data_IF_512889008456
#
_entry.id   IF_512889008456
#
_cell.length_a   1.000
_cell.length_b   1.000
_cell.length_c   1.000
_cell.angle_alpha   90.00
_cell.angle_beta   90.00
_cell.angle_gamma   90.00
#
_symmetry.space_group_name_H-M   'P 1'
#
loop_
_entity.id
_entity.type
_entity.pdbx_description
1 polymer ?
#
# COMPACT_ATOMS: atom_id res chain seq x y z
N UNK A 1 -23.73 20.34 -4.51
CA UNK A 1 -24.02 20.16 -6.02
C UNK A 1 -23.38 20.52 -6.86
N UNK A 2 -22.56 20.04 -7.57
CA UNK A 2 -21.60 21.24 -9.01
C UNK A 2 -22.58 22.06 -9.87
N UNK A 3 -22.22 22.42 -10.64
CA UNK A 3 -22.40 23.24 -11.58
C UNK A 3 -22.08 22.03 -13.40
N UNK A 4 -22.43 23.05 -13.93
CA UNK A 4 -22.26 21.68 -15.32
C UNK A 4 -20.60 22.45 -15.99
N UNK A 5 -20.01 22.83 -15.10
CA UNK A 5 -18.64 23.37 -15.32
C UNK A 5 -17.81 22.48 -14.04
N UNK A 6 -18.77 21.58 -13.24
CA UNK A 6 -17.81 21.15 -12.41
C UNK A 6 -17.46 21.77 -10.73
N UNK A 7 -18.08 23.14 -11.09
CA UNK A 7 -17.85 24.16 -9.87
C UNK A 7 -18.86 23.91 -8.94
N UNK A 8 -18.44 24.01 -7.49
CA UNK A 8 -19.23 23.89 -5.98
C UNK A 8 -19.44 25.68 -5.29
N UNK A 9 -19.56 26.38 -4.97
CA UNK A 9 -18.94 27.22 -4.04
C UNK A 9 -19.98 26.98 -2.87
N UNK A 10 -19.55 26.77 -1.91
CA UNK A 10 -19.84 26.96 -0.26
C UNK A 10 -19.41 28.14 0.14
N UNK A 11 -20.43 28.40 1.20
CA UNK A 11 -20.12 30.05 2.35
C UNK A 11 -20.40 28.89 3.80
N UNK A 12 -20.10 29.65 4.53
CA UNK A 12 -20.27 29.55 5.93
C UNK A 12 -19.55 30.71 7.16
N UNK A 13 -20.34 30.52 8.10
CA UNK A 13 -19.43 31.34 9.13
C UNK A 13 -18.85 30.71 9.74
N UNK A 14 -17.85 30.74 11.22
CA UNK A 14 -17.71 30.07 12.13
C UNK A 14 -16.19 30.73 12.72
N UNK A 15 -15.49 30.04 13.45
CA UNK A 15 -14.79 30.90 14.72
C UNK A 15 -13.11 30.29 14.13
N UNK A 16 -13.22 29.81 13.24
CA UNK A 16 -11.88 29.85 12.13
C UNK A 16 -12.07 27.83 11.88
N UNK A 17 -10.66 27.40 11.66
CA UNK A 17 -10.83 26.09 11.73
C UNK A 17 -10.78 25.25 10.71
N UNK A 18 -10.68 24.44 9.73
CA UNK A 18 -10.66 23.84 8.54
C UNK A 18 -11.90 23.35 8.54
N UNK A 19 -12.18 22.91 7.00
CA UNK A 19 -12.71 22.55 6.58
C UNK A 19 -12.81 21.14 5.47
N UNK A 20 -13.00 20.23 5.63
CA UNK A 20 -12.69 18.92 4.80
C UNK A 20 -13.65 18.70 3.72
N UNK A 21 -13.23 18.22 2.54
CA UNK A 21 -13.85 18.66 0.95
C UNK A 21 -13.48 16.75 0.85
N UNK A 22 -14.99 16.18 0.23
CA UNK A 22 -15.11 15.14 -0.39
C UNK A 22 -16.24 15.42 -1.68
N UNK A 23 -16.00 14.54 -2.97
CA UNK A 23 -16.29 14.48 -3.90
C UNK A 23 -16.62 13.10 -4.47
N UNK A 24 -18.08 13.07 -4.83
CA UNK A 24 -18.78 11.75 -5.33
C UNK A 24 -19.51 11.91 -6.47
N UNK A 25 -19.24 10.87 -7.16
CA UNK A 25 -20.29 11.01 -9.04
C UNK A 25 -20.46 9.52 -9.08
N UNK A 26 -21.60 9.00 -9.87
CA UNK A 26 -21.73 7.50 -10.17
C UNK A 26 -21.25 7.07 -11.26
N UNK A 27 -20.34 6.29 -11.26
CA UNK A 27 -19.49 6.08 -12.34
C UNK A 27 -17.75 6.67 -12.26
N UNK A 28 -17.79 6.81 -11.37
CA UNK A 28 -16.44 7.18 -10.76
C UNK A 28 -16.01 7.00 -8.96
N UNK A 29 -14.74 6.94 -8.90
CA UNK A 29 -14.00 6.58 -7.35
C UNK A 29 -13.97 7.81 -6.87
N UNK A 30 -14.95 7.96 -5.45
CA UNK A 30 -14.95 8.99 -4.59
C UNK A 30 -13.49 9.86 -4.58
N UNK A 31 -13.60 10.84 -4.20
CA UNK A 31 -12.33 11.13 -3.77
C UNK A 31 -12.49 12.24 -1.98
N UNK A 32 -11.49 12.26 -1.33
CA UNK A 32 -12.04 13.00 -0.07
C UNK A 32 -10.52 13.07 0.78
N UNK A 33 -10.47 13.74 1.60
CA UNK A 33 -9.41 14.06 2.35
C UNK A 33 -8.54 15.01 2.26
N UNK A 34 -9.44 16.22 1.40
CA UNK A 34 -9.07 17.33 1.02
C UNK A 34 -9.46 18.01 2.06
N UNK A 35 -8.48 19.33 2.34
CA UNK A 35 -8.64 20.21 3.85
C UNK A 35 -8.24 21.35 3.26
N UNK A 36 -8.95 22.32 3.48
CA UNK A 36 -8.07 23.86 3.81
C UNK A 36 -8.80 24.52 5.33
N UNK A 37 -7.42 24.97 5.83
CA UNK A 37 -7.17 25.50 6.84
C UNK A 37 -7.22 26.86 7.35
N UNK A 38 -8.34 27.62 7.75
CA UNK A 38 -8.70 29.06 8.11
C UNK A 38 -8.09 29.24 9.59
N UNK A 39 -6.77 30.05 9.44
CA UNK A 39 -6.01 30.13 10.80
C UNK A 39 -6.00 31.60 11.19
N UNK A 40 -6.14 33.29 10.34
CA UNK A 40 -6.13 34.33 11.06
C UNK A 40 -7.58 34.49 10.60
N UNK A 41 -8.09 35.65 11.45
CA UNK A 41 -9.19 36.94 11.30
C UNK A 41 -8.78 37.90 10.83
N UNK A 42 -8.91 38.40 9.78
CA UNK A 42 -8.97 39.99 9.73
C UNK A 42 -9.84 40.31 9.20
N UNK A 43 -9.34 42.03 9.07
CA UNK A 43 -10.86 43.14 8.82
C UNK A 43 -11.36 43.24 10.25
N UNK A 44 -11.70 44.88 10.41
CA UNK A 44 -12.58 45.01 12.06
C UNK A 44 -13.67 45.35 11.47
N UNK A 45 -14.31 46.01 10.59
CA UNK A 45 -15.61 45.96 10.14
C UNK A 45 -16.13 44.70 9.05
N UNK A 46 -15.33 43.87 8.46
CA UNK A 46 -15.45 42.87 7.42
C UNK A 46 -14.71 41.89 7.59
N UNK A 47 -14.93 41.34 9.12
CA UNK A 47 -14.43 40.37 9.52
C UNK A 47 -14.15 38.90 8.64
N UNK A 48 -13.26 38.05 8.32
CA UNK A 48 -13.01 37.30 7.67
C UNK A 48 -12.16 36.56 7.61
N UNK A 49 -12.08 35.18 7.34
CA UNK A 49 -10.94 33.91 7.94
C UNK A 49 -10.16 34.31 6.80
N UNK A 50 -8.76 33.51 6.68
CA UNK A 50 -7.90 33.30 5.67
C UNK A 50 -7.30 32.45 6.03
N UNK A 51 -7.05 31.46 4.53
CA UNK A 51 -6.98 31.90 3.11
C UNK A 51 -9.00 32.39 2.73
N UNK A 52 -9.33 33.45 2.10
CA UNK A 52 -10.23 33.93 2.11
C UNK A 52 -10.91 33.29 0.63
N UNK A 53 -11.25 32.66 0.70
CA UNK A 53 -12.72 32.25 -1.03
C UNK A 53 -11.08 31.28 -1.26
N UNK A 54 -10.84 30.06 -0.91
CA UNK A 54 -9.70 29.09 -1.23
C UNK A 54 -10.33 28.35 -2.55
N UNK A 55 -9.63 27.93 -3.43
CA UNK A 55 -10.27 27.14 -4.64
C UNK A 55 -9.49 25.95 -4.59
N UNK A 56 -10.45 24.25 -4.84
CA UNK A 56 -9.50 23.20 -4.07
C UNK A 56 -10.01 22.56 -5.57
N UNK A 57 -8.94 22.00 -6.10
CA UNK A 57 -9.15 20.98 -7.07
C UNK A 57 -9.38 19.90 -6.45
N UNK A 58 -10.84 19.24 -6.90
CA UNK A 58 -10.64 17.66 -6.51
C UNK A 58 -10.88 16.77 -7.61
N UNK A 59 -9.94 15.56 -7.91
CA UNK A 59 -9.99 15.24 -8.58
C UNK A 59 -10.41 13.73 -8.84
N UNK A 60 -11.73 13.59 -9.95
CA UNK A 60 -12.67 12.01 -9.60
C UNK A 60 -12.16 11.66 -10.84
N UNK A 61 -11.40 10.34 -10.35
CA UNK A 61 -11.17 9.66 -11.48
C UNK A 61 -12.22 8.14 -12.08
N UNK A 62 -12.53 8.36 -13.38
CA UNK A 62 -13.47 7.49 -13.42
C UNK A 62 -13.83 5.67 -13.08
N UNK A 63 -14.28 5.06 -12.88
CA UNK A 63 -13.98 3.65 -12.65
C UNK A 63 -14.03 2.97 -14.14
N UNK A 64 -13.08 2.07 -14.44
CA UNK A 64 -12.67 1.95 -15.47
C UNK A 64 -13.71 0.61 -16.16
N UNK A 65 -13.09 -1.35 -15.48
CA UNK A 65 -13.39 -2.11 -15.30
C UNK A 65 -12.86 -2.76 -14.60
N UNK A 66 -13.34 -2.51 -12.75
CA UNK A 66 -13.21 -3.96 -12.00
C UNK A 66 -13.18 -5.42 -12.14
N UNK A 67 -12.29 -6.19 -11.64
CA UNK A 67 -11.94 -7.28 -11.94
C UNK A 67 -11.80 -7.97 -10.42
N UNK A 68 -12.41 -9.29 -10.72
CA UNK A 68 -12.09 -10.28 -9.64
C UNK A 68 -10.90 -10.38 -9.37
N UNK A 69 -10.38 -10.15 -7.94
CA UNK A 69 -9.06 -10.77 -7.62
C UNK A 69 -8.77 -11.59 -6.67
N UNK A 70 -8.00 -12.06 -6.37
CA UNK A 70 -6.98 -12.89 -4.94
C UNK A 70 -6.43 -10.97 -4.18
N UNK A 71 -7.06 -11.00 -3.58
CA UNK A 71 -7.43 -9.90 -2.65
C UNK A 71 -7.39 -10.50 -1.18
N UNK A 72 -6.18 -10.11 -0.58
CA UNK A 72 -6.17 -10.39 0.81
C UNK A 72 -5.57 -9.02 1.60
N UNK A 73 -5.61 -9.16 3.05
CA UNK A 73 -4.95 -8.50 3.85
C UNK A 73 -4.34 -9.37 5.14
N UNK A 74 -3.24 -9.29 5.33
CA UNK A 74 -2.13 -9.86 6.01
C UNK A 74 -1.87 -8.86 7.35
N UNK A 75 -2.44 -9.78 8.27
CA UNK A 75 -2.01 -8.89 9.32
C UNK A 75 -0.97 -9.18 10.93
N UNK A 76 0.10 -8.89 11.12
CA UNK A 76 0.37 -9.24 11.91
C UNK A 76 0.82 -11.04 11.89
N UNK A 77 0.90 -11.32 11.00
CA UNK A 77 1.46 -12.77 11.15
C UNK A 77 2.95 -13.32 11.19
N UNK A 78 3.32 -14.52 12.03
CA UNK A 78 4.43 -14.94 11.92
C UNK A 78 5.25 -15.28 10.65
N UNK A 79 6.35 -14.93 10.38
CA UNK A 79 7.10 -15.32 9.19
C UNK A 79 7.71 -16.97 10.08
N UNK A 80 7.46 -18.19 8.87
CA UNK A 80 7.92 -19.56 10.21
C UNK A 80 9.04 -19.85 10.33
N UNK A 81 10.08 -19.63 9.74
CA UNK A 81 11.49 -20.02 9.83
C UNK A 81 12.46 -18.55 10.13
N UNK A 82 12.63 -18.46 11.26
CA UNK A 82 13.93 -17.17 11.41
C UNK A 82 15.06 -17.22 10.55
N UNK A 83 15.73 -16.81 9.69
CA UNK A 83 16.65 -17.02 9.13
C UNK A 83 16.93 -17.69 7.82
N UNK A 84 15.58 -18.25 7.55
CA UNK A 84 15.26 -19.11 6.28
C UNK A 84 14.40 -18.21 5.14
N UNK A 85 14.54 -18.78 3.81
CA UNK A 85 13.36 -18.06 2.47
C UNK A 85 12.11 -18.95 3.03
N UNK A 86 10.91 -18.47 3.47
CA UNK A 86 10.01 -18.84 3.43
C UNK A 86 9.16 -18.53 2.13
N UNK A 87 8.37 -19.40 1.36
CA UNK A 87 7.27 -18.85 -0.09
C UNK A 87 6.26 -18.74 1.09
N UNK A 88 5.19 -17.77 -0.03
CA UNK A 88 3.82 -17.35 0.03
C UNK A 88 3.39 -17.14 -1.50
N UNK A 89 2.39 -18.11 -1.36
CA UNK A 89 1.34 -17.76 -2.46
C UNK A 89 0.23 -17.37 -2.29
N UNK A 90 0.39 -16.33 -3.23
CA UNK A 90 -0.56 -15.30 -3.35
C UNK A 90 -2.35 -15.76 -3.74
N UNK A 91 -2.31 -16.81 -4.78
CA UNK A 91 -3.71 -17.58 -5.05
C UNK A 91 -4.08 -18.17 -3.30
N UNK A 92 -3.30 -19.25 -3.62
CA UNK A 92 -3.91 -19.82 -2.12
C UNK A 92 -4.27 -18.93 -0.91
N UNK A 93 -3.32 -17.45 -0.63
CA UNK A 93 -3.31 -16.76 0.70
C UNK A 93 -2.49 -17.24 1.32
N UNK A 94 -1.39 -18.11 1.42
CA UNK A 94 -0.94 -18.92 2.65
C UNK A 94 0.53 -19.25 2.35
N UNK A 95 1.32 -19.61 3.34
CA UNK A 95 2.68 -20.20 3.31
C UNK A 95 2.66 -21.09 2.30
N UNK A 96 3.76 -21.09 1.66
CA UNK A 96 4.32 -23.13 0.75
C UNK A 96 4.70 -23.88 1.60
N UNK A 97 4.48 -25.25 1.72
CA UNK A 97 5.02 -26.41 2.31
C UNK A 97 6.69 -26.05 2.35
N UNK A 98 6.65 -26.61 3.99
CA UNK A 98 6.17 -27.41 4.91
C UNK A 98 5.04 -26.51 6.08
N UNK A 99 5.14 -24.78 5.84
CA UNK A 99 4.67 -23.95 6.66
C UNK A 99 2.74 -23.80 6.30
N UNK A 100 2.69 -23.72 4.96
CA UNK A 100 1.03 -23.79 4.91
C UNK A 100 0.92 -24.97 3.62
N UNK A 101 -0.57 -24.55 2.94
CA UNK A 101 -0.97 -25.24 1.98
C UNK A 101 -0.60 -24.55 0.19
N UNK A 102 -0.20 -23.66 0.19
CA UNK A 102 0.78 -22.79 -0.62
C UNK A 102 1.48 -23.89 -1.72
N UNK A 103 1.37 -23.51 -3.00
CA UNK A 103 1.53 -23.98 -3.87
C UNK A 103 2.84 -23.76 -4.88
N UNK A 104 3.03 -22.61 -4.98
CA UNK A 104 3.67 -21.42 -5.78
C UNK A 104 4.51 -20.13 -4.41
N UNK A 105 6.19 -19.76 -4.66
CA UNK A 105 6.19 -19.04 -4.11
C UNK A 105 6.06 -18.02 -4.59
N UNK A 106 5.06 -17.29 -5.04
CA UNK A 106 5.04 -15.70 -5.59
C UNK A 106 5.58 -14.92 -4.76
N UNK A 107 5.71 -14.98 -3.73
CA UNK A 107 7.08 -14.19 -2.53
C UNK A 107 7.51 -15.01 -2.09
N UNK A 108 8.89 -14.61 -1.41
CA UNK A 108 10.15 -15.19 -0.46
C UNK A 108 10.32 -14.07 -0.10
N UNK A 109 9.86 -14.64 1.50
CA UNK A 109 10.51 -13.76 2.58
C UNK A 109 11.39 -14.37 3.55
N UNK A 110 12.56 -13.85 3.94
CA UNK A 110 13.81 -13.75 4.84
C UNK A 110 13.79 -12.84 5.73
N UNK A 111 13.37 -13.37 6.75
CA UNK A 111 13.86 -12.39 8.23
C UNK A 111 15.00 -12.59 8.50
N UNK A 112 15.68 -11.72 8.83
CA UNK A 112 17.27 -11.72 9.82
C UNK A 112 16.83 -10.65 11.06
N UNK A 113 17.08 -11.15 12.24
CA UNK A 113 16.98 -10.11 13.57
C UNK A 113 18.66 -10.53 13.90
N UNK A 114 19.46 -9.55 14.23
CA UNK A 114 20.96 -9.34 15.08
C UNK A 114 20.44 -9.89 16.32
N UNK A 115 20.91 -10.12 17.05
CA UNK A 115 21.08 -10.24 19.01
C UNK A 115 20.86 -8.79 19.20
N UNK A 116 19.63 -8.16 19.87
CA UNK A 116 19.58 -7.20 20.56
C UNK A 116 20.76 -6.95 21.70
N UNK A 117 21.16 -5.45 21.52
CA UNK A 117 22.21 -4.70 22.36
C UNK A 117 21.49 -4.07 23.19
N UNK A 118 22.47 -3.71 24.16
CA UNK A 118 21.92 -2.91 24.77
C UNK A 118 22.39 -1.35 25.25
N UNK A 119 21.97 -0.56 25.02
CA UNK A 119 22.67 0.83 25.16
C UNK A 119 22.60 2.03 26.58
N UNK A 120 23.99 1.70 27.69
CA UNK A 120 23.42 2.75 28.42
C UNK A 120 23.18 4.24 28.23
N UNK A 121 22.18 4.94 28.88
CA UNK A 121 21.67 6.30 29.05
C UNK A 121 21.85 6.99 30.41
N UNK A 122 21.78 8.12 30.43
CA UNK A 122 21.26 8.59 31.74
C UNK A 122 20.26 8.33 31.92
N UNK A 123 19.27 7.79 31.48
CA UNK A 123 17.79 7.24 32.16
C UNK A 123 18.19 6.09 32.21
N UNK A 124 19.13 5.44 31.78
CA UNK A 124 19.23 3.64 31.94
C UNK A 124 19.16 3.17 30.47
N UNK A 125 19.28 1.84 30.48
CA UNK A 125 19.31 1.02 29.62
C UNK A 125 18.35 1.15 28.66
N UNK A 126 18.66 1.00 27.85
CA UNK A 126 17.79 1.25 26.10
C UNK A 126 17.97 -0.15 25.50
N UNK A 127 17.16 -1.11 25.32
CA UNK A 127 17.19 -2.02 23.97
C UNK A 127 17.52 -1.59 22.47
N UNK A 128 18.50 -1.97 21.92
CA UNK A 128 18.51 -1.76 20.45
C UNK A 128 17.95 -2.65 19.46
N UNK A 129 17.61 -2.80 18.81
CA UNK A 129 16.97 -3.40 17.48
C UNK A 129 17.93 -3.12 16.41
N UNK A 130 17.87 -3.95 15.44
CA UNK A 130 18.66 -4.24 14.16
C UNK A 130 17.97 -5.56 13.21
N UNK A 131 16.86 -5.46 12.72
CA UNK A 131 16.39 -6.33 11.41
C UNK A 131 15.77 -6.03 10.36
N UNK A 132 15.86 -6.89 9.51
CA UNK A 132 15.88 -6.93 7.66
C UNK A 132 14.94 -7.86 7.64
N UNK A 133 14.25 -7.84 6.43
CA UNK A 133 12.67 -8.46 5.61
C UNK A 133 13.63 -8.22 4.13
N UNK A 134 14.37 -9.51 3.76
CA UNK A 134 14.63 -9.50 2.38
C UNK A 134 13.40 -10.07 1.61
N UNK A 135 12.68 -9.52 0.36
CA UNK A 135 11.72 -10.10 -0.36
C UNK A 135 11.96 -10.51 -1.44
N UNK A 136 12.05 -11.65 -2.51
CA UNK A 136 12.16 -12.10 -3.37
C UNK A 136 11.38 -12.44 -4.14
N UNK A 137 11.49 -12.75 -5.37
CA UNK A 137 10.37 -13.36 -6.52
C UNK A 137 10.76 -14.99 -6.59
N UNK A 138 9.71 -15.88 -6.73
CA UNK A 138 10.85 -16.76 -7.33
C UNK A 138 11.38 -17.29 -9.05
N UNK A 139 11.02 -16.51 -9.61
CA UNK A 139 11.66 -16.44 -11.04
C UNK A 139 12.30 -14.98 -11.46
N UNK A 140 13.04 -15.22 -12.14
CA UNK A 140 13.98 -13.85 -12.63
C UNK A 140 13.38 -12.30 -12.89
N UNK A 141 12.11 -13.29 -13.87
CA UNK A 141 11.29 -12.22 -14.61
C UNK A 141 10.43 -11.64 -13.62
N UNK A 142 9.79 -12.67 -12.69
CA UNK A 142 9.39 -11.67 -11.61
C UNK A 142 9.57 -10.12 -10.67
N UNK A 143 8.68 -9.49 -9.89
CA UNK A 143 9.50 -8.70 -9.16
C UNK A 143 8.18 -7.91 -8.50
N UNK A 144 8.78 -6.65 -7.82
CA UNK A 144 8.37 -5.77 -7.35
C UNK A 144 8.63 -4.41 -8.24
N UNK A 145 7.39 -3.98 -8.40
CA UNK A 145 7.69 -1.97 -8.86
C UNK A 145 7.30 -1.12 -7.25
N UNK A 146 8.23 -0.46 -7.25
CA UNK A 146 7.79 0.53 -6.17
C UNK A 146 7.39 1.76 -6.91
N UNK A 147 5.98 1.81 -5.85
CA UNK A 147 5.21 3.44 -6.57
C UNK A 147 5.01 4.52 -4.95
N UNK A 148 5.76 5.50 -5.34
CA UNK A 148 4.50 6.18 -4.00
C UNK A 148 3.28 7.04 -4.59
N UNK A 149 2.59 6.87 -3.42
CA UNK A 149 1.10 7.50 -3.64
C UNK A 149 0.71 8.11 -1.90
N UNK A 150 0.77 9.59 -2.35
CA UNK A 150 0.34 9.90 -0.86
C UNK A 150 -0.50 9.94 0.27
N UNK A 151 -0.43 9.18 1.39
CA UNK A 151 -1.19 9.04 2.07
C UNK A 151 -2.13 10.42 2.83
N UNK A 152 -1.81 11.14 2.69
CA UNK A 152 -2.02 12.96 3.04
C UNK A 152 -2.48 13.61 2.14
N UNK A 153 -3.44 14.53 2.53
CA UNK A 153 -3.88 15.12 1.00
C UNK A 153 -5.11 14.64 0.13
N UNK A 154 -5.77 15.19 -0.04
CA UNK A 154 -6.87 14.49 -1.06
C UNK A 154 -6.54 14.01 -2.25
N UNK A 155 -7.23 12.64 -2.16
CA UNK A 155 -7.24 11.35 -2.76
C UNK A 155 -8.43 10.89 -3.31
N UNK A 156 -8.09 9.82 -4.28
CA UNK A 156 -9.29 9.06 -5.09
C UNK A 156 -8.88 7.68 -4.17
N UNK A 157 -10.06 7.02 -3.56
CA UNK A 157 -10.43 5.78 -3.38
C UNK A 157 -9.65 4.90 -3.87
N UNK A 158 -9.41 5.07 -5.45
CA UNK A 158 -8.29 4.24 -6.23
C UNK A 158 -6.88 4.79 -5.91
N UNK A 159 -6.13 4.10 -5.07
CA UNK A 159 -4.85 4.62 -4.85
C UNK A 159 -3.97 4.62 -5.74
N UNK A 160 -3.89 3.88 -6.79
CA UNK A 160 -2.47 3.18 -7.60
C UNK A 160 -3.46 3.41 -8.90
N UNK A 161 -2.84 3.82 -10.13
CA UNK A 161 -2.93 3.47 -11.81
C UNK A 161 -4.12 2.75 -11.85
N UNK A 162 -4.95 2.53 -12.33
CA UNK A 162 -5.58 1.07 -13.20
C UNK A 162 -4.68 0.27 -13.72
N UNK A 163 -3.72 0.43 -14.34
CA UNK A 163 -2.55 -0.50 -15.17
C UNK A 163 -1.47 -0.53 -14.05
N UNK A 164 -0.81 -1.99 -14.44
CA UNK A 164 0.54 -2.41 -13.83
C UNK A 164 1.05 -2.09 -14.82
N UNK A 165 2.32 -1.94 -14.78
CA UNK A 165 3.78 -1.15 -15.71
C UNK A 165 4.20 -2.77 -16.58
N UNK A 166 4.90 -2.42 -17.70
CA UNK A 166 5.04 -3.69 -18.21
C UNK A 166 7.10 -4.07 -17.85
N UNK A 167 7.15 -2.98 -17.29
CA UNK A 167 8.83 -2.94 -17.00
C UNK A 167 8.94 -2.70 -15.80
N UNK A 168 10.23 -2.77 -15.43
CA UNK A 168 10.53 -1.66 -14.13
C UNK A 168 10.64 -2.52 -13.18
N UNK A 169 10.04 -4.11 -12.69
CA UNK A 169 10.17 -4.84 -11.94
C UNK A 169 11.47 -4.80 -11.32
N UNK A 170 11.64 -5.32 -9.94
CA UNK A 170 13.44 -5.77 -9.29
C UNK A 170 12.61 -7.18 -8.21
N UNK A 171 13.75 -8.22 -8.64
CA UNK A 171 13.15 -9.76 -8.34
C UNK A 171 13.38 -9.30 -6.98
N UNK A 172 14.41 -8.48 -6.13
CA UNK A 172 14.67 -8.35 -4.37
C UNK A 172 14.59 -7.06 -4.13
N UNK A 173 13.58 -7.05 -2.57
CA UNK A 173 14.24 -6.10 -1.95
C UNK A 173 14.64 -5.99 -0.79
N UNK A 174 15.64 -5.58 -0.17
CA UNK A 174 15.51 -5.74 1.01
C UNK A 174 15.38 -4.48 2.09
N UNK A 175 15.07 -4.59 3.41
CA UNK A 175 14.39 -3.41 4.18
C UNK A 175 15.19 -3.77 5.65
N UNK A 176 15.28 -2.63 5.97
CA UNK A 176 15.72 -2.19 7.16
C UNK A 176 15.68 -1.67 8.22
N UNK A 177 14.90 -2.31 9.77
CA UNK A 177 14.92 -1.29 10.96
C UNK A 177 15.68 -1.56 11.48
N UNK A 178 16.15 -0.01 12.10
CA UNK A 178 17.56 -0.55 13.59
C UNK A 178 17.51 0.71 14.11
N UNK A 179 17.86 0.49 15.60
CA UNK A 179 18.29 1.70 16.08
C UNK A 179 20.10 2.01 16.38
N UNK A 180 20.70 2.99 16.36
CA UNK A 180 21.76 3.13 16.33
C UNK A 180 22.30 3.84 17.35
N UNK A 181 23.71 3.93 17.75
CA UNK A 181 24.09 3.88 18.89
C UNK A 181 24.08 5.92 19.30
N UNK A 182 23.41 6.11 18.45
CA UNK A 182 22.41 7.50 19.10
C UNK A 182 21.44 7.82 19.47
N UNK A 183 21.28 6.49 19.57
CA UNK A 183 19.56 5.80 20.12
C UNK A 183 18.39 7.14 18.83
N UNK A 184 18.65 7.14 18.06
CA UNK A 184 17.81 7.11 16.46
C UNK A 184 17.38 5.94 15.91
N UNK A 185 16.04 5.90 15.69
CA UNK A 185 15.66 5.30 15.26
C UNK A 185 15.34 5.41 13.34
N UNK A 186 16.06 3.88 12.46
CA UNK A 186 16.11 4.34 11.37
C UNK A 186 15.11 3.27 10.74
N UNK A 187 14.57 3.52 9.63
CA UNK A 187 13.55 2.09 8.95
C UNK A 187 13.51 2.70 7.59
N UNK A 188 13.56 1.58 6.70
CA UNK A 188 13.28 1.85 5.21
C UNK A 188 11.91 1.22 4.61
N UNK A 189 10.77 1.54 6.00
CA UNK A 189 9.33 1.29 5.87
C UNK A 189 9.10 2.55 5.70
N UNK A 190 7.98 2.85 4.33
CA UNK A 190 7.61 4.33 4.21
C UNK A 190 6.18 4.07 4.05
N UNK A 191 5.14 5.39 4.29
CA UNK A 191 3.75 5.08 4.40
C UNK A 191 3.72 5.13 3.00
N UNK A 192 4.03 6.24 2.30
CA UNK A 192 3.89 6.35 0.56
C UNK A 192 3.78 5.19 0.34
N UNK A 193 4.69 3.90 0.60
CA UNK A 193 5.13 2.91 -0.69
C UNK A 193 3.76 2.11 -1.10
N UNK A 194 3.93 1.86 -2.21
CA UNK A 194 2.91 0.66 -2.68
C UNK A 194 4.16 0.28 -3.83
N UNK A 195 3.27 -1.03 -3.79
CA UNK A 195 3.97 -1.83 -5.47
C UNK A 195 2.79 -1.90 -6.53
N UNK A 196 3.53 -2.44 -7.48
CA UNK A 196 3.37 -3.08 -8.40
C UNK A 196 3.85 -4.50 -8.26
N UNK A 197 3.36 -5.66 -8.63
CA UNK A 197 3.75 -7.05 -8.72
C UNK A 197 3.43 -7.61 -9.86
N UNK A 198 4.88 -8.52 -10.58
CA UNK A 198 4.28 -9.43 -11.34
C UNK A 198 5.13 -10.66 -11.01
N UNK A 199 4.38 -11.83 -11.13
CA UNK A 199 4.53 -13.35 -10.97
C UNK A 199 4.28 -14.12 -11.91
N UNK A 200 4.69 -15.38 -11.38
CA UNK A 200 4.08 -16.72 -12.56
C UNK A 200 4.93 -16.40 -13.84
N UNK A 201 6.18 -15.64 -13.95
CA UNK A 201 6.20 -15.67 -15.59
C UNK A 201 6.73 -16.74 -16.59
N UNK A 202 6.27 -16.59 -17.85
CA UNK A 202 6.91 -18.17 -18.37
C UNK A 202 7.30 -17.05 -19.52
N UNK A 203 8.78 -17.76 -19.64
CA UNK A 203 9.07 -17.73 -21.15
C UNK A 203 8.48 -18.12 -22.11
N UNK A 204 9.45 -17.72 -23.83
CA UNK A 204 9.61 -18.57 -24.57
C UNK A 204 11.01 -19.00 -24.74
N UNK A 205 11.59 -19.90 -25.45
CA UNK A 205 13.06 -19.97 -26.12
C UNK A 205 13.97 -18.80 -26.57
N UNK A 206 12.95 -17.53 -26.95
CA UNK A 206 13.93 -16.45 -27.16
C UNK A 206 13.71 -16.09 -26.24
N UNK A 207 13.59 -16.59 -24.64
CA UNK A 207 13.31 -15.75 -23.19
C UNK A 207 12.66 -14.50 -23.13
N UNK A 208 11.48 -14.41 -24.00
CA UNK A 208 10.42 -13.39 -24.26
C UNK A 208 9.15 -13.54 -22.76
N UNK A 209 9.23 -12.89 -22.65
CA UNK A 209 7.69 -13.35 -21.45
C UNK A 209 6.30 -13.35 -22.03
N UNK A 210 5.49 -14.68 -22.14
CA UNK A 210 5.04 -15.07 -23.07
C UNK A 210 3.42 -15.31 -21.99
N UNK A 211 3.85 -15.11 -20.68
CA UNK A 211 2.75 -14.73 -19.70
C UNK A 211 3.47 -14.49 -18.57
N UNK A 212 2.59 -13.78 -17.45
CA UNK A 212 2.67 -13.58 -16.62
C UNK A 212 1.21 -12.95 -15.20
N UNK A 213 1.42 -12.71 -14.16
CA UNK A 213 0.27 -12.57 -13.56
C UNK A 213 0.42 -10.92 -12.72
N UNK A 214 -0.05 -10.20 -13.03
CA UNK A 214 0.23 -8.63 -12.46
C UNK A 214 -0.85 -8.34 -11.25
N UNK A 215 -0.55 -7.93 -10.79
CA UNK A 215 -0.95 -7.59 -9.12
C UNK A 215 -0.93 -6.00 -8.45
N UNK A 216 -1.14 -5.77 -7.38
CA UNK A 216 -0.58 -4.55 -6.46
C UNK A 216 -0.51 -5.13 -4.98
N UNK A 217 0.32 -3.97 -4.34
CA UNK A 217 0.18 -3.94 -2.67
C UNK A 217 -0.33 -2.77 -2.24
N UNK A 218 -0.95 -2.49 -1.69
CA UNK A 218 -2.01 -1.06 -0.96
C UNK A 218 -0.84 -1.16 0.18
N UNK A 219 0.29 0.12 0.48
CA UNK A 219 0.86 0.41 1.61
C UNK A 219 2.45 -0.79 1.29
N UNK A 220 3.09 -0.23 2.51
CA UNK A 220 4.61 -0.91 2.25
C UNK A 220 4.29 -2.13 3.11
N UNK A 221 5.52 -3.41 2.79
CA UNK A 221 5.67 -4.20 3.75
C UNK A 221 6.27 -4.13 5.10
N UNK A 222 5.16 -4.13 6.16
CA UNK A 222 5.75 -3.84 7.64
C UNK A 222 5.99 -5.09 7.98
N UNK A 223 7.00 -4.68 9.60
CA UNK A 223 7.67 -6.16 10.05
C UNK A 223 8.24 -5.59 11.71
N UNK A 224 8.01 -6.11 12.27
CA UNK A 224 8.72 -6.25 13.53
C UNK A 224 9.63 -6.34 13.66
N UNK A 225 10.52 -6.40 15.37
CA UNK A 225 11.62 -7.36 15.89
C UNK A 225 11.21 -8.69 16.01
N UNK A 226 10.07 -9.14 15.94
CA UNK A 226 9.56 -10.40 15.97
C UNK A 226 9.58 -11.31 15.08
N UNK A 227 10.01 -10.82 13.93
CA UNK A 227 8.83 -11.23 12.31
C UNK A 227 8.17 -11.43 12.17
N UNK A 228 7.07 -10.29 13.09
CA UNK A 228 5.65 -10.30 11.89
C UNK A 228 5.14 -9.68 11.39
N UNK A 229 5.06 -9.65 9.86
CA UNK A 229 4.87 -9.28 8.78
C UNK A 229 3.12 -9.08 9.03
N UNK A 230 2.99 -8.07 8.14
CA UNK A 230 1.71 -7.20 8.02
C UNK A 230 2.10 -6.62 6.26
N UNK A 231 0.91 -7.07 5.27
CA UNK A 231 0.76 -6.43 3.50
C UNK A 231 -0.68 -6.37 3.60
N UNK A 232 -1.38 -5.84 2.44
CA UNK A 232 -2.47 -6.36 1.61
C UNK A 232 -2.35 -6.22 0.13
N UNK A 233 -2.72 -7.07 -0.29
CA UNK A 233 -2.34 -7.46 -1.90
C UNK A 233 -3.28 -7.83 -2.24
N UNK A 234 -3.33 -7.45 -3.72
CA UNK A 234 -4.57 -7.94 -4.89
C UNK A 234 -4.05 -8.55 -6.20
N UNK A 235 -4.02 -9.69 -6.29
CA UNK A 235 -3.81 -10.32 -7.71
C UNK A 235 -4.61 -10.74 -8.61
N UNK A 236 -4.24 -10.13 -10.04
CA UNK A 236 -4.95 -10.31 -10.83
C UNK A 236 -4.91 -11.89 -11.52
N UNK A 237 -5.78 -12.89 -11.79
CA UNK A 237 -5.35 -14.15 -12.00
C UNK A 237 -5.52 -14.38 -13.74
N UNK A 238 -5.90 -13.05 -14.51
CA UNK A 238 -5.84 -13.41 -15.60
C UNK A 238 -4.89 -13.16 -16.41
N UNK A 239 -3.85 -14.24 -17.17
CA UNK A 239 -2.91 -13.98 -17.30
C UNK A 239 -2.42 -12.81 -18.48
N UNK A 240 -1.62 -11.97 -18.49
CA UNK A 240 -0.98 -11.09 -19.35
C UNK A 240 -2.01 -9.46 -19.56
N UNK A 241 -2.90 -9.61 -18.33
CA UNK A 241 -4.01 -8.53 -17.88
C UNK A 241 -3.23 -7.55 -16.99
N UNK A 242 -2.91 -6.32 -17.47
CA UNK A 242 -2.36 -5.30 -16.52
C UNK A 242 -3.44 -4.75 -16.23
N UNK A 243 -4.33 -4.98 -16.36
CA UNK A 243 -5.77 -4.22 -15.27
C UNK A 243 -5.64 -4.75 -13.61
N UNK A 244 -5.52 -3.77 -12.95
CA UNK A 244 -5.05 -3.98 -11.11
C UNK A 244 -6.16 -3.17 -10.49
N UNK A 245 -7.19 -2.79 -11.22
CA UNK A 245 -8.51 -2.23 -10.48
C UNK A 245 -9.44 -3.40 -9.92
N UNK A 246 -9.73 -3.38 -8.51
CA UNK A 246 -10.21 -4.04 -7.64
C UNK A 246 -11.58 -4.61 -7.96
N UNK A 247 -11.96 -5.43 -7.44
CA UNK A 247 -13.72 -5.50 -7.50
C UNK A 247 -14.21 -5.53 -6.09
N UNK A 248 -14.48 -5.17 -5.26
CA UNK A 248 -14.62 -5.27 -4.20
C UNK A 248 -15.89 -6.45 -3.65
N UNK A 249 -16.67 -6.47 -4.46
CA UNK A 249 -17.56 -7.06 -4.53
C UNK A 249 -17.27 -8.78 -4.91
N UNK A 250 -16.47 -8.85 -5.68
CA UNK A 250 -16.28 -10.27 -6.07
C UNK A 250 -14.79 -11.05 -5.68
N UNK A 251 -13.99 -10.70 -4.60
CA UNK A 251 -12.94 -11.55 -4.00
C UNK A 251 -13.16 -12.75 -4.59
N UNK A 252 -12.20 -13.08 -5.07
CA UNK A 252 -11.88 -14.69 -5.00
C UNK A 252 -11.62 -15.53 -4.17
N UNK A 253 -11.27 -15.05 -2.58
CA UNK A 253 -11.28 -15.49 -1.78
C UNK A 253 -12.98 -15.57 -1.19
N UNK A 254 -12.91 -16.81 -0.96
CA UNK A 254 -14.25 -17.25 -0.58
C UNK A 254 -14.72 -16.64 1.11
N UNK A 255 -13.79 -17.65 2.22
CA UNK A 255 -13.94 -17.32 3.42
C UNK A 255 -12.98 -17.06 4.38
N UNK A 256 -12.30 -15.69 4.06
CA UNK A 256 -11.97 -14.32 4.75
C UNK A 256 -12.71 -14.24 5.73
N UNK A 257 -12.03 -13.94 6.90
CA UNK A 257 -12.45 -13.06 7.84
C UNK A 257 -12.31 -11.63 7.80
N UNK A 258 -13.14 -10.84 8.51
CA UNK A 258 -13.35 -9.59 8.77
C UNK A 258 -12.13 -8.78 8.59
N UNK A 259 -11.03 -9.33 9.56
CA UNK A 259 -9.49 -8.73 9.63
C UNK A 259 -8.76 -9.08 7.92
N UNK A 260 -8.87 -10.06 6.90
CA UNK A 260 -8.21 -10.18 5.91
C UNK A 260 -9.38 -9.79 5.00
N UNK A 261 -10.26 -9.57 4.76
CA UNK A 261 -11.38 -9.18 3.62
C UNK A 261 -10.66 -7.38 3.70
N UNK A 262 -10.74 -7.56 2.03
CA UNK A 262 -10.84 -6.47 1.60
C UNK A 262 -11.76 -5.19 0.81
N UNK A 263 -11.88 -4.00 1.32
CA UNK A 263 -12.62 -3.40 0.28
C UNK A 263 -12.62 -2.20 -0.17
N UNK A 264 -11.06 -1.52 -0.19
CA UNK A 264 -10.65 -1.03 -1.35
C UNK A 264 -10.05 -1.16 -2.79
N UNK A 265 -10.53 -0.68 -3.70
CA UNK A 265 -10.28 -0.61 -5.14
C UNK A 265 -8.89 -0.71 -5.65
#
# INVERSE_FOLDING_TARGET
MTDTNGLCVLRGSGNGGAVGISAHKEGYYWSSGYREQFTNLVGVADRRWEPWNPTVDVTLVRIGSPRPMYAKMLRDIPIPDEGGPVGFDLSAGDWVAPHGGGKHGDLVFHYESKPEGTISTRYGPVQTYDYSLTISTSNESDGLLAVSSPLRGGHSALRLPKQAPKDGYVPTRTMRVYRDRDMQSHSDIREDRNYFLRVRTRKDEDGNIVSALYGKIHGDFTFDHSGRLSFTYYLNPEPNEQNVEFDPTENLFRNLSSLQDVREP
#
